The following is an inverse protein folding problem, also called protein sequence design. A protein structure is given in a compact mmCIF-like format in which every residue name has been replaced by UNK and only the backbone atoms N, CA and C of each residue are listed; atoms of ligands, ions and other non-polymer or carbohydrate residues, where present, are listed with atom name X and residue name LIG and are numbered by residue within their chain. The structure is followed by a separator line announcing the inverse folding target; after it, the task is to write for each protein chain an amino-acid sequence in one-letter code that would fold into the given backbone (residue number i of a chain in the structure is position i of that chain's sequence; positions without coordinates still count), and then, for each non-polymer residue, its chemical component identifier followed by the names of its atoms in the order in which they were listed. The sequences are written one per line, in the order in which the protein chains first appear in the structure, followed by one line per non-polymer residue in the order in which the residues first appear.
data_IF_023720785651
#
_entry.id   IF_023720785651
#
_cell.length_a   1.000
_cell.length_b   1.000
_cell.length_c   1.000
_cell.angle_alpha   90.00
_cell.angle_beta   90.00
_cell.angle_gamma   90.00
#
_symmetry.space_group_name_H-M   'P 1'
#
loop_
_entity.id
_entity.type
_entity.pdbx_description
1 polymer ?
#
# COMPACT_ATOMS: atom_id res chain seq x y z
N UNK A 1 17.63 0.70 -29.52
CA UNK A 1 16.62 -0.21 -28.98
C UNK A 1 16.30 -0.26 -27.69
N UNK A 2 14.81 -0.93 -27.27
CA UNK A 2 14.21 -0.54 -26.47
C UNK A 2 14.03 -1.66 -25.48
N UNK A 3 14.97 -2.09 -24.99
CA UNK A 3 14.95 -3.09 -23.79
C UNK A 3 13.50 -3.75 -23.31
N UNK A 4 13.06 -4.69 -24.00
CA UNK A 4 11.88 -5.29 -23.34
C UNK A 4 12.16 -6.17 -22.08
N UNK A 5 11.83 -6.12 -21.40
CA UNK A 5 11.77 -6.99 -20.04
C UNK A 5 11.61 -8.42 -20.08
N UNK A 6 11.78 -9.34 -19.77
CA UNK A 6 11.34 -10.74 -20.13
C UNK A 6 10.48 -10.87 -18.72
N UNK A 7 8.84 -11.51 -19.17
CA UNK A 7 7.85 -11.92 -18.44
C UNK A 7 8.31 -11.81 -16.40
N UNK A 8 9.52 -12.64 -16.76
CA UNK A 8 10.42 -12.83 -15.13
C UNK A 8 10.55 -11.62 -14.16
N UNK A 9 11.54 -10.85 -15.31
CA UNK A 9 11.63 -9.65 -14.71
C UNK A 9 10.61 -8.42 -14.39
N UNK A 10 9.61 -8.51 -15.12
CA UNK A 10 8.45 -7.66 -15.17
C UNK A 10 7.78 -8.08 -13.71
N UNK A 11 7.64 -9.44 -13.67
CA UNK A 11 6.96 -9.78 -12.33
C UNK A 11 7.89 -9.63 -11.05
N UNK A 12 9.29 -9.68 -11.13
CA UNK A 12 10.28 -9.31 -10.15
C UNK A 12 10.04 -7.40 -9.46
N UNK A 13 9.69 -6.49 -10.50
CA UNK A 13 9.80 -5.69 -10.42
C UNK A 13 8.41 -5.21 -9.77
N UNK A 14 7.42 -5.60 -10.90
CA UNK A 14 6.01 -5.76 -9.85
C UNK A 14 5.82 -6.12 -8.43
N UNK A 15 6.56 -7.12 -7.11
CA UNK A 15 6.71 -7.19 -6.21
C UNK A 15 7.46 -6.51 -5.49
N UNK A 16 8.63 -5.43 -6.07
CA UNK A 16 9.57 -4.64 -5.33
C UNK A 16 8.54 -3.34 -5.11
N UNK A 17 7.88 -3.12 -6.46
CA UNK A 17 7.13 -2.09 -6.61
C UNK A 17 5.80 -1.87 -5.68
N UNK A 18 4.91 -2.86 -5.26
CA UNK A 18 4.27 -3.45 -4.82
C UNK A 18 4.55 -3.56 -3.23
N UNK A 19 5.57 -3.85 -2.53
CA UNK A 19 6.55 -3.97 -1.34
C UNK A 19 6.51 -2.15 -1.06
N UNK A 20 7.07 -1.14 -2.15
CA UNK A 20 7.07 0.13 -2.06
C UNK A 20 5.85 0.71 -1.24
N UNK A 21 4.79 0.44 -1.58
CA UNK A 21 3.55 1.00 -1.97
C UNK A 21 2.67 0.30 -0.63
N UNK A 22 2.91 -0.87 -0.30
CA UNK A 22 2.55 -1.21 1.11
C UNK A 22 3.07 -0.15 2.35
N UNK A 23 4.48 0.06 2.49
CA UNK A 23 4.89 0.92 3.19
C UNK A 23 4.04 2.48 3.26
N UNK A 24 3.36 2.82 1.97
CA UNK A 24 2.78 4.23 2.08
C UNK A 24 1.73 3.87 3.38
N UNK A 25 0.86 2.87 3.14
CA UNK A 25 0.26 2.76 3.39
C UNK A 25 0.00 1.75 5.01
N UNK A 26 1.20 1.96 5.19
CA UNK A 26 1.69 1.26 6.84
C UNK A 26 2.04 2.60 7.33
N UNK A 27 2.79 3.63 6.76
CA UNK A 27 3.26 4.53 7.49
C UNK A 27 2.43 5.47 7.41
N UNK A 28 0.83 5.40 6.41
CA UNK A 28 -0.40 6.47 7.01
C UNK A 28 -0.71 6.24 8.37
N UNK A 29 -1.10 4.49 8.48
CA UNK A 29 -1.78 4.33 9.25
C UNK A 29 -0.36 4.60 10.30
N UNK A 30 0.58 4.20 10.77
CA UNK A 30 1.31 4.71 11.85
C UNK A 30 1.44 6.12 12.00
N UNK A 31 1.16 6.89 11.26
CA UNK A 31 0.72 8.52 11.32
C UNK A 31 -0.25 8.66 11.96
N UNK A 32 -1.86 7.79 11.63
CA UNK A 32 -2.64 7.84 12.03
C UNK A 32 -2.22 7.47 13.88
N UNK A 33 -2.38 6.15 13.94
CA UNK A 33 -1.99 6.18 14.68
C UNK A 33 -0.85 7.00 16.43
N UNK A 34 -0.25 7.61 15.84
CA UNK A 34 0.97 8.43 16.07
C UNK A 34 -0.36 9.75 16.82
N UNK A 35 -1.32 10.03 16.16
CA UNK A 35 -2.08 10.73 16.00
C UNK A 35 -3.32 10.91 17.17
N UNK A 36 -3.38 9.19 17.38
CA UNK A 36 -4.63 8.69 18.52
C UNK A 36 -3.79 9.08 19.98
N UNK A 37 -2.85 8.58 19.94
CA UNK A 37 -1.80 8.53 21.05
C UNK A 37 -1.44 10.48 20.96
N UNK A 38 -0.93 10.74 20.53
CA UNK A 38 -0.61 12.16 20.82
C UNK A 38 -2.05 13.42 20.92
N UNK A 39 -2.35 13.45 20.26
CA UNK A 39 -3.73 14.30 20.69
C UNK A 39 -5.20 14.09 21.21
N UNK A 40 -5.26 14.29 22.19
CA UNK A 40 -6.74 14.17 23.00
C UNK A 40 -7.79 15.23 22.72
N UNK A 41 -7.68 15.72 21.45
CA UNK A 41 -8.71 16.50 20.95
C UNK A 41 -9.82 16.17 20.56
N UNK A 42 -9.62 15.01 19.59
CA UNK A 42 -10.45 14.15 18.89
C UNK A 42 -9.54 12.65 18.28
N UNK A 43 -10.05 11.95 18.66
CA UNK A 43 -9.57 10.41 18.43
C UNK A 43 -10.33 9.67 17.08
N UNK A 44 -11.53 10.07 16.66
CA UNK A 44 -12.18 9.97 15.37
C UNK A 44 -11.59 10.32 14.00
N UNK A 45 -10.11 11.71 14.50
CA UNK A 45 -9.47 11.67 13.34
C UNK A 45 -8.66 10.96 13.22
N UNK A 46 -8.05 10.49 14.14
CA UNK A 46 -6.68 9.35 13.90
C UNK A 46 -7.06 8.18 13.80
N UNK A 47 -8.36 7.84 14.02
CA UNK A 47 -9.15 6.41 13.70
C UNK A 47 -9.47 6.08 11.85
N UNK A 48 -9.83 8.24 11.69
CA UNK A 48 -10.11 8.07 10.17
C UNK A 48 -8.99 7.70 9.18
N UNK A 49 -7.91 8.22 9.45
CA UNK A 49 -6.78 8.18 9.62
C UNK A 49 -5.85 6.87 9.31
N UNK A 50 -6.07 6.09 10.06
CA UNK A 50 -5.98 4.49 9.82
C UNK A 50 -6.53 3.74 9.52
N UNK A 51 -8.03 3.83 9.28
CA UNK A 51 -9.08 3.41 8.23
C UNK A 51 -8.59 3.67 7.29
N UNK A 52 -8.34 4.94 6.51
CA UNK A 52 -7.86 5.40 4.96
C UNK A 52 -6.63 4.73 4.84
N UNK A 53 -5.87 4.28 5.71
CA UNK A 53 -4.42 3.78 5.38
C UNK A 53 -4.91 2.17 5.12
N UNK A 54 -5.86 1.59 5.95
CA UNK A 54 -5.72 0.53 6.22
C UNK A 54 -7.16 0.06 4.17
N UNK A 55 -7.46 0.97 4.32
CA UNK A 55 -8.41 0.94 2.17
C UNK A 55 -7.31 1.31 1.71
N UNK A 56 -6.57 1.75 1.84
CA UNK A 56 -5.40 2.24 0.78
C UNK A 56 -4.56 0.71 0.05
N UNK A 57 -4.47 0.20 1.60
CA UNK A 57 -3.25 -1.25 1.42
C UNK A 57 -4.30 -2.01 1.07
N UNK A 58 -5.33 -2.13 1.16
CA UNK A 58 -6.36 -3.19 0.78
C UNK A 58 -6.90 -2.76 -0.87
N UNK A 59 -6.91 -1.98 -0.99
CA UNK A 59 -7.31 -1.05 -2.61
C UNK A 59 -5.62 -2.13 -3.47
N UNK A 60 -4.27 -1.88 -3.10
CA UNK A 60 -3.39 -1.73 -3.35
C UNK A 60 -3.07 -3.21 -3.86
N UNK A 61 -3.02 -4.21 -2.62
CA UNK A 61 -3.41 -5.54 -2.29
C UNK A 61 -4.28 -6.71 -3.58
N UNK A 62 -5.29 -5.76 -3.74
CA UNK A 62 -6.33 -6.29 -4.63
C UNK A 62 -5.83 -5.83 -6.16
N UNK A 63 -5.46 -4.90 -6.40
CA UNK A 63 -5.19 -4.12 -8.15
C UNK A 63 -3.63 -5.51 -8.22
N UNK A 64 -3.01 -5.66 -6.73
CA UNK A 64 -1.70 -6.49 -7.42
C UNK A 64 -2.52 -8.36 -7.54
N UNK A 65 -3.49 -8.93 -6.52
CA UNK A 65 -3.81 -10.02 -7.01
C UNK A 65 -4.70 -10.25 -8.75
N UNK A 66 -5.14 -9.05 -8.66
CA UNK A 66 -5.96 -9.19 -10.17
C UNK A 66 -4.91 -9.18 -11.44
N UNK A 67 -3.94 -8.18 -11.10
CA UNK A 67 -2.64 -8.03 -12.10
C UNK A 67 -2.12 -9.95 -11.92
N UNK A 68 -1.49 -10.17 -11.25
CA UNK A 68 -1.06 -11.79 -10.60
C UNK A 68 -1.59 -12.81 -11.52
N UNK A 69 -3.39 -12.61 -11.43
CA UNK A 69 -4.08 -13.42 -12.42
C UNK A 69 -4.28 -13.42 -13.39
N UNK A 70 -3.87 -12.28 -13.70
CA UNK A 70 -3.74 -12.02 -15.46
C UNK A 70 -2.36 -12.47 -16.11
N UNK A 71 -1.08 -12.61 -15.19
CA UNK A 71 0.33 -13.12 -15.81
C UNK A 71 0.25 -14.47 -15.46
N UNK A 72 -0.64 -15.48 -14.92
CA UNK A 72 -0.45 -16.74 -14.71
C UNK A 72 -1.50 -16.96 -15.58
#
# INVERSE_FOLDING_TARGET
MKKHMSNEQEFQIMKLVFDKFLWVGTLTMLYGFYKLVTLSINPWYGLSIIIAGAIMMFLFMWILVKEYRFLK
#
